data_IF_858701044457
#
_entry.id   IF_858701044457
#
_cell.length_a   1.000
_cell.length_b   1.000
_cell.length_c   1.000
_cell.angle_alpha   90.00
_cell.angle_beta   90.00
_cell.angle_gamma   90.00
#
_symmetry.space_group_name_H-M   'P 1'
#
loop_
_entity.id
_entity.type
_entity.pdbx_description
1 polymer ?
#
# COMPACT_ATOMS: atom_id res chain seq x y z
N UNK A 1 78.18 -3.50 10.20
CA UNK A 1 77.77 -2.30 11.23
C UNK A 1 77.43 -1.14 10.66
N UNK A 2 76.05 -1.05 10.56
CA UNK A 2 75.27 0.55 10.14
C UNK A 2 74.16 0.28 10.52
N UNK A 3 73.40 1.13 11.10
CA UNK A 3 71.93 0.76 11.64
C UNK A 3 71.44 1.56 11.08
N UNK A 4 70.51 1.53 10.40
CA UNK A 4 69.23 2.36 9.48
C UNK A 4 68.61 3.16 10.65
N UNK A 5 68.65 4.47 10.02
CA UNK A 5 67.63 6.06 10.86
C UNK A 5 66.29 5.47 11.21
N UNK A 6 66.08 5.56 12.10
CA UNK A 6 64.88 6.15 12.84
C UNK A 6 64.03 7.28 12.08
N UNK A 7 63.01 6.89 11.04
CA UNK A 7 61.88 7.87 10.44
C UNK A 7 60.75 8.22 11.43
N UNK A 8 60.75 9.31 12.34
CA UNK A 8 60.19 9.99 13.03
C UNK A 8 58.67 10.51 12.38
N UNK A 9 57.48 9.99 12.24
CA UNK A 9 56.35 10.70 11.73
C UNK A 9 55.84 11.44 12.84
N UNK A 10 55.12 12.43 12.13
CA UNK A 10 54.99 13.40 12.85
C UNK A 10 53.12 13.57 13.22
N UNK A 11 52.42 13.50 14.23
CA UNK A 11 51.26 13.18 14.94
C UNK A 11 50.52 14.34 14.73
N UNK A 12 49.69 14.51 13.45
CA UNK A 12 48.69 15.61 13.13
C UNK A 12 47.38 14.93 14.27
N UNK A 13 47.76 16.30 14.96
CA UNK A 13 46.85 16.57 16.16
C UNK A 13 45.66 17.40 15.38
N UNK A 14 44.31 15.88 15.06
CA UNK A 14 43.39 16.55 14.58
C UNK A 14 42.42 17.07 15.92
N UNK A 15 42.36 18.56 15.56
CA UNK A 15 40.66 19.31 16.01
C UNK A 15 39.94 19.37 15.85
N UNK A 16 39.18 18.53 16.48
CA UNK A 16 37.46 18.01 16.17
C UNK A 16 36.95 19.34 17.22
N UNK A 17 36.19 20.06 16.01
CA UNK A 17 35.57 21.13 16.21
C UNK A 17 34.15 20.40 16.38
N UNK A 18 33.43 20.35 17.68
CA UNK A 18 32.25 19.66 17.99
C UNK A 18 31.05 21.11 16.97
N UNK A 19 30.55 20.44 15.29
CA UNK A 19 29.57 21.31 14.90
C UNK A 19 28.62 20.94 15.52
N UNK A 20 28.25 21.88 16.08
CA UNK A 20 26.83 22.07 17.44
C UNK A 20 25.83 22.03 15.99
N UNK A 21 24.71 21.33 15.47
CA UNK A 21 23.85 21.18 14.15
C UNK A 21 22.55 21.49 15.12
N UNK A 22 22.53 22.59 15.35
CA UNK A 22 20.97 23.27 16.14
C UNK A 22 19.78 23.17 15.02
N UNK A 23 19.17 21.86 15.26
CA UNK A 23 18.36 21.78 14.17
C UNK A 23 16.95 21.95 15.13
N UNK A 24 16.09 23.12 14.59
CA UNK A 24 14.60 23.99 14.73
C UNK A 24 14.00 22.48 14.96
N UNK A 25 13.71 22.06 16.29
CA UNK A 25 12.21 21.44 16.04
C UNK A 25 10.93 22.29 15.91
N UNK A 26 10.80 22.66 14.38
CA UNK A 26 9.35 22.42 14.42
C UNK A 26 8.58 21.40 14.39
N UNK A 27 7.95 21.78 15.70
CA UNK A 27 6.59 21.60 16.12
C UNK A 27 5.25 21.13 15.33
N UNK A 28 5.68 20.95 13.82
CA UNK A 28 4.74 20.49 12.99
C UNK A 28 3.45 19.89 13.86
N UNK A 29 2.37 21.03 14.26
CA UNK A 29 1.17 20.22 14.67
C UNK A 29 0.41 19.19 13.50
N UNK A 30 -0.02 18.95 13.53
CA UNK A 30 -0.72 18.12 12.43
C UNK A 30 -2.27 19.10 12.37
N UNK A 31 -2.23 19.17 11.40
CA UNK A 31 -3.54 20.56 10.83
C UNK A 31 -4.66 19.65 10.88
N UNK A 32 -5.64 19.91 11.46
CA UNK A 32 -6.33 18.98 11.46
C UNK A 32 -6.91 19.05 10.38
N UNK A 33 -7.54 17.82 10.15
CA UNK A 33 -8.35 17.80 8.31
C UNK A 33 -9.12 18.19 8.66
N UNK A 34 -10.01 19.40 7.16
CA UNK A 34 -10.98 20.25 7.24
C UNK A 34 -12.03 19.34 7.12
N UNK A 35 -12.93 19.44 8.57
CA UNK A 35 -14.20 18.86 8.65
C UNK A 35 -14.97 18.81 7.44
N UNK A 36 -15.39 17.48 6.66
CA UNK A 36 -16.02 17.12 5.45
C UNK A 36 -17.24 18.13 5.59
N UNK A 37 -17.15 18.99 4.45
CA UNK A 37 -18.61 19.92 4.64
C UNK A 37 -19.68 19.30 3.67
N UNK A 38 -19.61 17.73 2.84
CA UNK A 38 -20.43 17.42 1.98
C UNK A 38 -20.10 15.91 2.33
N UNK A 39 -20.92 15.16 1.36
CA UNK A 39 -20.81 13.53 1.63
C UNK A 39 -19.79 13.48 0.19
N UNK A 40 -19.71 14.47 -0.46
CA UNK A 40 -18.94 14.23 -1.91
C UNK A 40 -17.58 15.07 -1.68
N UNK A 41 -17.49 15.36 -0.78
CA UNK A 41 -16.06 15.96 0.15
C UNK A 41 -15.77 14.90 0.30
N UNK A 42 -16.08 14.15 1.15
CA UNK A 42 -15.53 12.86 2.07
C UNK A 42 -15.16 12.10 0.85
N UNK A 43 -16.00 12.10 -0.24
CA UNK A 43 -15.75 11.02 -1.30
C UNK A 43 -14.40 11.28 -2.09
N UNK A 44 -14.34 12.83 -2.44
CA UNK A 44 -13.08 13.48 -2.89
C UNK A 44 -11.57 13.44 -2.50
N UNK A 45 -11.72 13.23 -1.23
CA UNK A 45 -10.44 13.00 -0.20
C UNK A 45 -10.32 11.59 0.04
N UNK A 46 -11.13 10.90 0.41
CA UNK A 46 -11.17 9.44 0.40
C UNK A 46 -10.78 8.40 -1.10
N UNK A 47 -10.94 9.03 -2.19
CA UNK A 47 -10.38 8.82 -3.62
C UNK A 47 -8.99 9.43 -4.08
N UNK A 48 -8.25 10.80 -3.20
CA UNK A 48 -7.47 11.09 -3.52
C UNK A 48 -6.32 10.60 -2.27
N UNK A 49 -6.31 10.15 -1.32
CA UNK A 49 -5.78 10.11 0.31
C UNK A 49 -5.72 8.07 0.11
N UNK A 50 -6.52 7.72 -0.57
CA UNK A 50 -6.24 5.97 -0.61
C UNK A 50 -5.32 5.42 -1.36
N UNK A 51 -4.28 4.26 -0.52
CA UNK A 51 -2.86 3.66 -0.99
C UNK A 51 -3.14 2.71 -1.96
N UNK A 52 -4.93 1.84 -1.97
CA UNK A 52 -5.08 0.73 -2.93
C UNK A 52 -5.15 1.28 -3.92
N UNK A 53 -5.06 2.83 -4.62
CA UNK A 53 -5.00 3.45 -5.95
C UNK A 53 -4.06 3.21 -6.58
N UNK A 54 -2.82 3.30 -5.98
CA UNK A 54 -1.93 3.05 -5.94
C UNK A 54 -1.72 2.12 -6.63
N UNK A 55 -2.21 0.94 -5.96
CA UNK A 55 -1.99 -0.39 -6.31
C UNK A 55 -2.56 -0.74 -7.74
N UNK A 56 -4.06 -0.09 -8.22
CA UNK A 56 -3.95 -0.33 -9.37
C UNK A 56 -3.28 0.43 -10.49
N UNK A 57 -2.82 1.55 -9.90
CA UNK A 57 -2.23 2.29 -10.77
C UNK A 57 -0.67 1.43 -11.26
N UNK A 58 -0.14 0.93 -10.45
CA UNK A 58 1.01 0.07 -10.53
C UNK A 58 0.48 -1.24 -11.11
N UNK A 59 -0.28 -1.72 -11.40
CA UNK A 59 -1.23 -2.90 -11.96
C UNK A 59 -1.09 -2.86 -13.39
N UNK A 60 -1.60 -1.49 -13.78
CA UNK A 60 -1.61 -0.90 -15.64
C UNK A 60 -0.53 -0.29 -15.66
N UNK A 61 0.73 -0.09 -14.71
CA UNK A 61 1.93 0.09 -15.44
C UNK A 61 2.63 -1.20 -15.90
N UNK A 62 2.51 -2.22 -14.65
CA UNK A 62 2.62 -3.34 -14.99
C UNK A 62 2.34 -4.09 -16.16
N UNK A 63 0.90 -4.19 -16.48
CA UNK A 63 0.28 -4.47 -18.08
C UNK A 63 0.86 -3.93 -18.87
N UNK A 64 1.55 -2.33 -18.79
CA UNK A 64 1.73 -1.62 -19.81
C UNK A 64 3.51 -1.91 -19.77
N UNK A 65 4.39 -2.39 -19.42
CA UNK A 65 5.28 -3.05 -19.31
C UNK A 65 5.25 -4.29 -19.71
N UNK A 66 4.30 -5.63 -19.63
CA UNK A 66 4.26 -6.52 -20.46
C UNK A 66 4.06 -6.66 -21.78
N UNK A 67 2.94 -5.25 -21.97
CA UNK A 67 2.48 -4.67 -23.46
C UNK A 67 3.54 -4.88 -24.09
N UNK A 68 4.70 -3.52 -23.54
CA UNK A 68 5.88 -3.51 -24.54
C UNK A 68 6.41 -4.83 -24.77
N UNK A 69 6.37 -5.52 -23.97
CA UNK A 69 7.68 -7.07 -24.20
C UNK A 69 7.02 -7.93 -25.73
N UNK A 70 5.85 -7.73 -25.17
CA UNK A 70 4.38 -9.31 -25.83
C UNK A 70 5.25 -9.02 -27.38
N UNK A 71 5.50 -8.31 -28.32
CA UNK A 71 5.45 -8.46 -29.53
C UNK A 71 7.19 -8.77 -29.84
N UNK A 72 7.92 -8.72 -28.91
CA UNK A 72 9.14 -9.20 -29.58
C UNK A 72 9.83 -10.81 -29.00
N UNK A 73 10.08 -10.78 -30.09
CA UNK A 73 11.27 -12.42 -30.46
C UNK A 73 11.61 -12.88 -29.22
N UNK A 74 11.58 -13.99 -28.61
CA UNK A 74 12.41 -14.52 -27.66
C UNK A 74 13.76 -14.46 -27.95
N UNK A 75 14.58 -13.79 -26.48
CA UNK A 75 16.25 -13.60 -27.08
C UNK A 75 17.17 -14.69 -27.16
N UNK A 76 17.66 -14.98 -28.24
CA UNK A 76 18.52 -15.98 -28.12
C UNK A 76 19.46 -16.65 -26.59
N UNK A 77 19.64 -17.95 -26.64
CA UNK A 77 20.04 -18.70 -25.67
C UNK A 77 21.47 -18.75 -25.84
N UNK A 78 22.70 -18.75 -25.49
CA UNK A 78 23.86 -19.14 -25.43
C UNK A 78 23.81 -20.13 -24.24
N UNK A 79 24.42 -21.51 -24.45
CA UNK A 79 24.54 -22.31 -23.30
C UNK A 79 26.34 -22.90 -24.11
N UNK A 80 27.14 -22.56 -22.84
CA UNK A 80 28.44 -22.91 -22.38
C UNK A 80 28.71 -23.98 -21.30
N UNK A 81 29.03 -25.59 -21.80
CA UNK A 81 29.31 -26.60 -20.73
C UNK A 81 30.66 -27.03 -20.79
N UNK A 82 31.21 -26.29 -19.80
CA UNK A 82 32.61 -26.63 -19.51
C UNK A 82 32.64 -28.35 -18.34
N UNK A 83 33.04 -29.45 -18.97
CA UNK A 83 33.66 -30.72 -17.54
C UNK A 83 34.81 -31.57 -17.92
N UNK A 84 34.79 -32.28 -17.02
CA UNK A 84 35.99 -33.71 -17.08
C UNK A 84 34.65 -34.73 -17.68
N UNK A 85 35.16 -35.50 -18.79
CA UNK A 85 34.18 -36.58 -19.00
C UNK A 85 35.79 -37.42 -19.05
N UNK A 86 35.08 -38.88 -18.22
CA UNK A 86 35.65 -40.58 -17.80
C UNK A 86 35.58 -41.24 -18.46
N UNK A 87 35.79 -41.71 -19.43
CA UNK A 87 35.47 -42.92 -19.97
C UNK A 87 36.23 -44.08 -19.22
N UNK A 88 35.27 -45.17 -18.42
CA UNK A 88 35.87 -46.20 -17.75
C UNK A 88 34.87 -47.45 -18.87
N UNK A 89 36.12 -47.98 -19.34
CA UNK A 89 35.81 -49.51 -20.17
C UNK A 89 36.78 -50.63 -19.53
N UNK A 90 36.25 -51.75 -19.52
CA UNK A 90 36.74 -52.61 -18.99
C UNK A 90 38.24 -52.84 -19.36
N UNK A 91 38.78 -52.56 -19.87
CA UNK A 91 39.93 -52.41 -20.77
C UNK A 91 40.77 -51.46 -20.80
N UNK A 92 40.22 -50.15 -20.46
CA UNK A 92 40.73 -49.12 -21.01
C UNK A 92 40.07 -47.81 -19.72
N UNK A 93 40.60 -47.36 -19.61
CA UNK A 93 40.32 -45.50 -18.61
C UNK A 93 41.21 -44.31 -19.19
N UNK A 94 40.25 -43.40 -19.45
CA UNK A 94 40.56 -42.20 -20.21
C UNK A 94 39.79 -41.30 -19.33
N UNK A 95 40.69 -40.01 -19.31
CA UNK A 95 40.12 -38.73 -18.50
C UNK A 95 40.31 -37.76 -20.03
N UNK A 96 39.33 -37.11 -19.89
CA UNK A 96 39.28 -35.99 -21.12
C UNK A 96 38.64 -34.56 -20.78
N UNK A 97 38.86 -33.28 -20.85
CA UNK A 97 38.04 -32.25 -21.25
C UNK A 97 37.24 -32.37 -22.16
N UNK A 98 35.81 -32.42 -21.17
CA UNK A 98 34.36 -31.93 -22.60
C UNK A 98 34.11 -30.47 -22.53
N UNK A 99 34.21 -29.81 -23.68
CA UNK A 99 33.45 -28.53 -23.95
C UNK A 99 32.18 -28.44 -25.00
N UNK A 100 31.61 -28.04 -24.67
CA UNK A 100 30.31 -28.01 -25.43
C UNK A 100 29.49 -26.20 -25.60
N UNK A 101 29.19 -25.89 -26.64
CA UNK A 101 28.70 -24.56 -27.16
C UNK A 101 27.59 -24.90 -28.06
N UNK A 102 26.24 -24.17 -27.54
CA UNK A 102 25.03 -24.58 -27.97
C UNK A 102 24.47 -22.96 -28.09
N UNK A 103 24.26 -22.62 -29.37
CA UNK A 103 23.34 -21.13 -29.82
C UNK A 103 22.01 -21.86 -29.75
N UNK A 104 20.80 -21.36 -29.08
CA UNK A 104 19.55 -21.50 -29.53
C UNK A 104 18.75 -20.25 -29.56
N UNK A 105 17.83 -20.37 -30.99
CA UNK A 105 17.18 -18.99 -31.60
C UNK A 105 15.81 -19.46 -31.46
N UNK A 106 14.90 -19.30 -31.01
CA UNK A 106 13.64 -19.81 -30.78
C UNK A 106 12.86 -18.84 -31.78
N UNK A 107 12.23 -19.49 -32.52
CA UNK A 107 11.57 -18.86 -33.90
C UNK A 107 10.09 -18.87 -33.32
N UNK A 108 9.20 -18.15 -33.31
CA UNK A 108 8.06 -18.03 -33.16
C UNK A 108 7.16 -17.99 -34.66
N UNK A 109 5.97 -19.23 -35.32
CA UNK A 109 5.02 -19.07 -36.17
C UNK A 109 4.82 -17.67 -36.53
N UNK A 110 4.67 -17.47 -37.80
CA UNK A 110 4.11 -15.72 -38.26
C UNK A 110 2.63 -15.40 -37.32
N UNK A 111 1.95 -14.42 -37.22
CA UNK A 111 1.09 -14.34 -36.17
C UNK A 111 1.01 -14.17 -34.91
N UNK A 112 1.60 -15.28 -34.40
CA UNK A 112 1.91 -15.70 -32.36
C UNK A 112 2.29 -14.57 -31.54
N UNK A 113 2.94 -13.36 -32.72
CA UNK A 113 3.53 -12.84 -31.80
C UNK A 113 2.23 -11.39 -32.01
N UNK A 114 1.60 -11.68 -32.89
CA UNK A 114 0.67 -10.60 -32.89
C UNK A 114 -0.63 -10.82 -32.10
N UNK A 115 -0.83 -12.18 -31.85
CA UNK A 115 -1.90 -12.67 -30.96
C UNK A 115 -1.63 -11.67 -29.37
N UNK A 116 -0.15 -12.41 -28.88
CA UNK A 116 0.44 -12.08 -27.84
C UNK A 116 0.28 -10.56 -27.58
N UNK A 117 0.46 -10.11 -28.62
CA UNK A 117 0.42 -8.39 -28.70
C UNK A 117 -0.83 -8.38 -28.91
N UNK A 118 -2.22 -8.55 -28.98
CA UNK A 118 -3.47 -8.70 -28.82
C UNK A 118 -3.65 -8.71 -27.72
N UNK A 119 -3.59 -9.99 -27.06
CA UNK A 119 -3.92 -10.43 -25.53
C UNK A 119 -3.62 -9.60 -24.42
N UNK A 120 -1.93 -8.14 -24.68
CA UNK A 120 -1.55 -7.75 -23.88
C UNK A 120 -2.33 -6.38 -23.70
N UNK A 121 -2.57 -6.08 -24.81
CA UNK A 121 -3.63 -5.04 -24.91
C UNK A 121 -4.83 -5.00 -24.22
N UNK A 122 -5.48 -6.35 -24.57
CA UNK A 122 -6.79 -6.33 -23.68
C UNK A 122 -6.71 -6.66 -21.84
N UNK A 123 -5.31 -7.17 -21.21
CA UNK A 123 -4.48 -7.26 -20.21
C UNK A 123 -4.41 -5.98 -19.72
N UNK A 124 -3.94 -5.08 -20.58
CA UNK A 124 -3.86 -3.33 -20.24
C UNK A 124 -5.21 -2.71 -19.99
N UNK A 125 -6.06 -3.13 -21.34
CA UNK A 125 -7.93 -2.56 -20.84
C UNK A 125 -8.44 -2.98 -19.85
N UNK A 126 -7.97 -4.06 -19.33
CA UNK A 126 -8.87 -5.07 -17.93
C UNK A 126 -8.39 -4.20 -16.78
N UNK A 127 -6.79 -3.97 -16.72
CA UNK A 127 -6.39 -3.11 -15.44
C UNK A 127 -6.89 -1.74 -15.31
N UNK A 128 -7.26 -1.17 -16.54
CA UNK A 128 -7.37 0.25 -16.41
C UNK A 128 -9.04 0.46 -16.09
N UNK A 129 -9.98 -1.01 -16.48
CA UNK A 129 -11.23 -1.17 -15.92
C UNK A 129 -11.15 -1.62 -14.34
N UNK A 130 -10.55 -2.14 -14.16
CA UNK A 130 -10.59 -2.37 -12.72
C UNK A 130 -10.24 -1.61 -11.70
N UNK A 131 -9.08 -0.58 -12.03
CA UNK A 131 -9.02 0.69 -11.53
C UNK A 131 -10.57 2.04 -11.83
N UNK A 132 -11.11 1.71 -12.34
CA UNK A 132 -12.28 2.27 -12.81
C UNK A 132 -13.68 2.06 -11.73
N UNK A 133 -13.76 0.64 -11.91
CA UNK A 133 -15.01 -0.31 -10.89
C UNK A 133 -14.32 0.31 -9.87
N UNK A 134 -13.24 0.13 -9.05
CA UNK A 134 -12.37 0.30 -8.03
C UNK A 134 -12.92 1.72 -7.49
N UNK A 135 -12.77 3.03 -7.89
CA UNK A 135 -12.59 4.08 -7.70
C UNK A 135 -14.92 4.22 -7.60
N UNK A 136 -15.45 3.51 -8.28
CA UNK A 136 -16.94 3.79 -8.24
C UNK A 136 -17.30 3.29 -7.01
N UNK A 137 -16.92 1.74 -6.93
CA UNK A 137 -17.15 0.65 -5.52
C UNK A 137 -16.71 1.73 -4.08
N UNK A 138 -15.60 2.37 -4.10
CA UNK A 138 -14.88 3.10 -3.43
C UNK A 138 -16.28 4.35 -3.03
N UNK A 139 -16.24 5.50 -3.80
CA UNK A 139 -17.34 6.32 -3.85
C UNK A 139 -18.70 5.85 -3.12
N UNK A 140 -19.28 4.74 -3.72
CA UNK A 140 -20.63 4.28 -3.29
C UNK A 140 -20.43 3.98 -1.87
N UNK A 141 -19.35 3.27 -1.26
CA UNK A 141 -19.04 2.58 -0.44
C UNK A 141 -19.26 4.29 0.79
N UNK A 142 -18.62 5.26 0.30
CA UNK A 142 -17.95 5.92 1.49
C UNK A 142 -19.68 6.99 1.36
N UNK A 143 -20.25 7.12 0.50
CA UNK A 143 -22.16 7.52 0.44
C UNK A 143 -22.63 6.63 1.11
N UNK A 144 -22.85 5.66 0.81
CA UNK A 144 -23.18 4.37 2.04
C UNK A 144 -23.14 4.92 3.41
N UNK A 145 -21.94 5.01 3.72
CA UNK A 145 -21.42 5.07 4.60
C UNK A 145 -21.71 6.58 5.98
N UNK A 146 -21.39 7.64 5.11
CA UNK A 146 -21.63 9.03 5.24
C UNK A 146 -23.60 9.22 5.63
N UNK A 147 -24.21 8.66 4.62
CA UNK A 147 -25.58 8.81 4.92
C UNK A 147 -25.90 7.85 5.84
N UNK A 148 -25.53 6.71 6.18
CA UNK A 148 -25.69 5.99 7.56
C UNK A 148 -25.08 6.71 9.40
N UNK A 149 -23.88 7.01 9.01
CA UNK A 149 -23.28 8.22 10.51
C UNK A 149 -24.48 9.66 10.27
N UNK A 150 -24.88 10.12 9.38
CA UNK A 150 -25.83 11.23 9.16
C UNK A 150 -26.88 10.57 10.27
N UNK A 151 -27.68 9.90 9.50
CA UNK A 151 -29.16 9.18 10.10
C UNK A 151 -28.77 8.71 11.81
N UNK A 152 -27.57 7.80 11.77
CA UNK A 152 -27.27 7.59 13.66
C UNK A 152 -26.82 8.78 14.34
N UNK A 153 -26.34 9.44 13.57
CA UNK A 153 -26.37 11.32 14.66
C UNK A 153 -27.44 11.66 14.77
N UNK A 154 -28.50 11.89 14.10
CA UNK A 154 -29.74 12.14 13.91
C UNK A 154 -30.44 11.47 15.43
N UNK A 155 -30.23 9.86 15.05
CA UNK A 155 -31.03 8.91 16.25
C UNK A 155 -30.57 9.52 17.64
N UNK A 156 -29.05 9.47 17.94
CA UNK A 156 -28.39 9.38 18.85
C UNK A 156 -28.89 11.12 19.58
N UNK A 157 -28.74 12.17 18.87
CA UNK A 157 -29.69 13.51 18.89
C UNK A 157 -31.39 13.39 19.81
N UNK A 158 -31.92 12.69 18.78
CA UNK A 158 -33.08 12.23 18.84
C UNK A 158 -33.13 11.97 20.68
N UNK A 159 -32.68 10.71 21.15
CA UNK A 159 -32.85 9.84 22.13
C UNK A 159 -32.02 10.93 22.84
N UNK A 160 -31.41 11.74 23.03
CA UNK A 160 -30.43 12.38 23.98
C UNK A 160 -31.46 13.44 24.39
N UNK A 161 -32.45 13.75 23.65
CA UNK A 161 -33.66 14.89 23.68
C UNK A 161 -34.64 14.43 24.77
N UNK A 162 -34.97 13.13 24.20
CA UNK A 162 -35.86 12.11 24.88
C UNK A 162 -35.43 11.97 26.26
N UNK A 163 -34.54 11.48 26.49
CA UNK A 163 -33.81 11.16 27.75
C UNK A 163 -33.51 12.79 28.85
N UNK A 164 -33.25 13.77 28.12
CA UNK A 164 -33.19 15.07 28.76
C UNK A 164 -34.78 15.23 29.53
N UNK A 165 -35.75 14.90 28.33
CA UNK A 165 -37.10 15.39 28.75
C UNK A 165 -37.72 14.58 30.09
N UNK A 166 -37.32 13.39 29.92
CA UNK A 166 -37.42 11.76 30.88
C UNK A 166 -36.68 12.64 32.27
N UNK A 167 -35.50 12.94 32.38
CA UNK A 167 -35.20 13.93 33.08
C UNK A 167 -35.71 14.85 33.61
N UNK A 168 -36.01 15.66 33.19
CA UNK A 168 -36.85 16.70 33.61
C UNK A 168 -38.01 16.50 34.41
N UNK A 169 -38.68 15.97 34.03
CA UNK A 169 -39.84 15.35 34.20
C UNK A 169 -39.78 14.35 35.72
N UNK A 170 -38.47 13.45 35.61
CA UNK A 170 -38.59 13.01 37.14
C UNK A 170 -38.36 14.22 38.21
N UNK A 171 -37.37 14.95 37.96
CA UNK A 171 -36.88 16.05 38.75
C UNK A 171 -38.69 17.13 39.38
N UNK A 172 -39.31 17.04 38.64
CA UNK A 172 -40.93 17.65 39.25
C UNK A 172 -41.20 16.96 39.49
N UNK A 173 -40.94 15.11 39.55
CA UNK A 173 -42.13 14.76 40.36
C UNK A 173 -41.36 14.11 41.13
N UNK A 174 -40.49 14.21 41.30
CA UNK A 174 -39.66 13.98 42.45
C UNK A 174 -39.51 15.22 43.27
N UNK A 175 -40.35 16.67 43.23
CA UNK A 175 -40.17 18.06 43.84
C UNK A 175 -42.05 17.94 44.52
N UNK A 176 -42.71 16.92 43.93
CA UNK A 176 -44.35 17.01 44.03
C UNK A 176 -44.35 16.30 45.06
N UNK A 177 -43.31 15.39 45.43
CA UNK A 177 -43.50 13.68 46.39
C UNK A 177 -43.52 14.34 47.68
N UNK A 178 -42.85 15.46 48.08
CA UNK A 178 -43.43 15.94 49.33
C UNK A 178 -44.81 16.53 49.64
N UNK A 179 -45.39 17.24 48.66
CA UNK A 179 -46.40 17.48 48.91
C UNK A 179 -47.29 16.49 48.89
N UNK A 180 -47.31 14.85 48.53
CA UNK A 180 -48.30 13.86 48.88
C UNK A 180 -48.79 13.57 47.55
N UNK A 181 -48.69 14.22 46.49
CA UNK A 181 -49.31 14.81 45.20
C UNK A 181 -48.86 13.42 43.99
N UNK A 182 -48.21 12.66 43.90
CA UNK A 182 -47.38 11.75 43.64
C UNK A 182 -47.82 10.56 44.01
N UNK A 183 -47.61 8.92 43.47
CA UNK A 183 -47.60 7.96 44.08
C UNK A 183 -46.14 7.37 44.39
N UNK A 184 -45.24 6.88 44.54
CA UNK A 184 -43.53 6.76 44.94
C UNK A 184 -43.97 5.74 44.05
N UNK A 185 -44.43 4.72 43.22
CA UNK A 185 -44.18 3.89 42.08
C UNK A 185 -44.27 4.15 40.97
N UNK A 186 -44.63 5.26 40.86
CA UNK A 186 -44.98 5.87 39.23
C UNK A 186 -43.65 6.82 39.04
N UNK A 187 -42.60 6.97 40.08
CA UNK A 187 -41.18 7.63 39.98
C UNK A 187 -40.16 7.08 39.86
N UNK A 188 -40.13 5.64 39.62
CA UNK A 188 -39.29 4.06 40.00
C UNK A 188 -39.60 3.99 38.02
N UNK A 189 -40.78 4.28 37.65
CA UNK A 189 -40.96 3.37 36.23
C UNK A 189 -40.57 4.33 35.17
N UNK A 190 -40.35 5.39 35.45
CA UNK A 190 -39.96 7.09 34.14
C UNK A 190 -37.95 6.96 34.57
#
# INVERSE_FOLDING_TARGET
MLLPATQTIPIMRSVFYPFILSIPLSVVLPEEPPTPKSIEHLVSITLAANPEIRFYEAEIAKSKAVGSTAGRQSNPTLELQYGKNKLIAPEASSDGLAFSASLAQPIEWPGRLGLRKAIANRDIALAELGLERFRFHLASRVRVLGCTLAAQQEIATAASEVAARYASLREVMVQREPAGIAPQLEIMTI
#
